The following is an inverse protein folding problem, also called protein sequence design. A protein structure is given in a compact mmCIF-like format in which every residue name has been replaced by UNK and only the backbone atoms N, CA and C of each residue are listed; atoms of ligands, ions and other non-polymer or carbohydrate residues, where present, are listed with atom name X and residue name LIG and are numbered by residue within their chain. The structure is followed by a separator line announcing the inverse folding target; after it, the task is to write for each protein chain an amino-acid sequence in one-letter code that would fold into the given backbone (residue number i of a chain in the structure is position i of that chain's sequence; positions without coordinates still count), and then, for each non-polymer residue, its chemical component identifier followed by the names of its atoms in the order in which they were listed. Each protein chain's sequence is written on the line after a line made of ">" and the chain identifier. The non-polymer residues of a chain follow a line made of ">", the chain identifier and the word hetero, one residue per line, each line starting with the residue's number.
data_IF_205476441192
#
_entry.id   IF_205476441192
#
_cell.length_a   1.000
_cell.length_b   1.000
_cell.length_c   1.000
_cell.angle_alpha   90.00
_cell.angle_beta   90.00
_cell.angle_gamma   90.00
#
_symmetry.space_group_name_H-M   'P 1'
#
loop_
_entity.id
_entity.type
_entity.pdbx_description
1 polymer ?
#
# COMPACT_ATOMS: atom_id res chain seq x y z
N UNK A 1 12.86 17.16 9.69
CA UNK A 1 11.82 16.09 9.48
C UNK A 1 11.10 15.51 8.59
N UNK A 2 11.04 14.19 8.21
CA UNK A 2 10.22 13.99 7.30
C UNK A 2 8.57 13.28 7.89
N UNK A 3 7.87 13.35 7.58
CA UNK A 3 6.94 13.28 8.06
C UNK A 3 5.92 12.17 7.37
N UNK A 4 5.33 11.41 7.34
CA UNK A 4 4.37 10.63 6.72
C UNK A 4 2.97 11.46 6.24
N UNK A 5 2.76 11.09 5.59
CA UNK A 5 0.86 12.01 4.88
C UNK A 5 -0.18 10.83 5.42
N UNK A 6 -0.93 11.65 6.49
CA UNK A 6 -2.06 11.34 6.51
C UNK A 6 -2.79 10.94 6.01
N UNK A 7 -3.41 11.62 4.68
CA UNK A 7 -4.36 11.22 3.82
C UNK A 7 -4.57 9.40 3.63
N UNK A 8 -4.12 8.41 3.55
CA UNK A 8 -4.40 7.40 3.61
C UNK A 8 -4.03 6.21 4.81
N UNK A 9 -2.99 6.87 5.93
CA UNK A 9 -3.14 6.01 6.92
C UNK A 9 -2.64 6.89 7.73
N UNK A 10 -3.40 6.24 9.09
CA UNK A 10 -2.94 7.03 10.45
C UNK A 10 -2.06 6.23 11.03
N UNK A 11 -1.13 7.01 10.83
CA UNK A 11 0.68 6.74 11.63
C UNK A 11 0.36 7.22 13.01
N UNK A 12 0.12 8.06 13.71
CA UNK A 12 -0.31 8.52 14.96
C UNK A 12 0.67 9.05 15.08
N UNK A 13 1.27 10.06 14.57
CA UNK A 13 2.87 10.46 14.62
C UNK A 13 2.95 11.54 15.12
N UNK A 14 1.61 12.06 15.52
CA UNK A 14 1.20 13.21 16.42
C UNK A 14 1.28 13.26 18.00
N UNK A 15 1.63 11.48 18.27
CA UNK A 15 1.85 11.40 19.60
C UNK A 15 2.70 11.62 20.13
N UNK A 16 4.02 11.18 19.27
CA UNK A 16 5.80 11.55 19.39
C UNK A 16 6.04 12.48 18.64
N UNK A 17 6.09 12.74 17.33
CA UNK A 17 6.83 14.14 16.74
C UNK A 17 7.14 15.13 17.61
N UNK A 18 6.35 15.48 18.80
CA UNK A 18 6.54 16.50 19.74
C UNK A 18 7.76 16.09 20.99
N UNK A 19 8.05 14.87 20.79
CA UNK A 19 9.21 14.26 21.95
C UNK A 19 10.04 14.51 21.00
N UNK A 20 10.04 14.29 19.55
CA UNK A 20 11.08 14.19 18.89
C UNK A 20 11.89 15.81 18.60
N UNK A 21 10.95 16.09 18.23
CA UNK A 21 11.29 18.24 18.56
C UNK A 21 11.23 18.48 19.92
N UNK A 22 11.27 18.02 20.59
CA UNK A 22 11.54 18.93 22.48
C UNK A 22 13.09 17.82 22.43
N UNK A 23 12.97 17.17 22.10
CA UNK A 23 14.73 16.17 22.22
C UNK A 23 15.68 16.94 20.91
N UNK A 24 15.48 17.23 20.18
CA UNK A 24 16.52 18.13 19.19
C UNK A 24 16.73 19.19 19.61
N UNK A 25 15.25 20.26 20.09
CA UNK A 25 15.83 21.38 21.31
C UNK A 25 16.84 21.40 22.12
N UNK A 26 16.53 20.44 23.11
CA UNK A 26 16.99 20.14 24.33
C UNK A 26 18.61 20.08 23.75
N UNK A 27 18.88 19.40 22.60
CA UNK A 27 20.32 19.45 22.36
C UNK A 27 20.75 20.58 21.59
N UNK A 28 20.18 21.66 21.72
CA UNK A 28 20.65 22.46 21.10
C UNK A 28 20.12 23.15 19.85
N UNK A 29 19.29 22.82 19.20
CA UNK A 29 18.73 23.12 17.92
C UNK A 29 17.85 23.95 17.90
N UNK A 30 17.56 25.26 17.95
CA UNK A 30 16.51 25.86 17.91
C UNK A 30 15.50 25.53 17.14
N UNK A 31 14.12 25.28 17.47
CA UNK A 31 12.94 25.34 16.40
C UNK A 31 12.67 26.06 15.03
N UNK A 32 13.70 27.25 14.84
CA UNK A 32 13.62 27.96 13.93
C UNK A 32 14.89 26.77 12.70
N UNK A 33 15.40 26.38 13.36
CA UNK A 33 16.42 25.68 12.15
C UNK A 33 16.25 24.11 12.11
N UNK A 34 14.41 23.44 12.64
CA UNK A 34 13.51 22.64 12.23
C UNK A 34 12.68 22.67 11.50
N UNK A 35 12.27 22.24 10.26
CA UNK A 35 11.23 21.83 9.57
C UNK A 35 10.27 20.57 9.76
N UNK A 36 9.58 20.48 9.00
CA UNK A 36 8.68 19.03 8.83
C UNK A 36 8.28 19.29 7.26
N UNK A 37 8.78 18.21 6.31
CA UNK A 37 8.43 18.15 5.19
C UNK A 37 7.56 16.38 4.82
N UNK A 38 6.20 17.17 4.45
CA UNK A 38 5.32 15.60 4.48
C UNK A 38 5.90 14.83 3.51
N UNK A 39 5.86 13.63 3.68
CA UNK A 39 6.16 12.67 2.88
C UNK A 39 4.59 12.10 1.59
N UNK A 40 4.23 13.21 0.91
CA UNK A 40 2.52 12.75 0.39
C UNK A 40 3.01 11.75 -1.19
N UNK A 41 4.34 11.97 -1.20
CA UNK A 41 4.10 11.31 -2.73
C UNK A 41 3.64 11.43 -3.70
N UNK A 42 2.58 11.27 -4.57
CA UNK A 42 2.20 11.82 -5.56
C UNK A 42 0.40 11.59 -5.07
N UNK A 43 0.36 11.95 -3.70
CA UNK A 43 -1.11 11.76 -2.89
C UNK A 43 -1.36 13.38 -3.11
N UNK A 44 -2.76 13.93 -2.83
CA UNK A 44 -2.65 15.43 -2.87
C UNK A 44 -1.70 15.96 -1.50
N UNK A 45 -1.57 17.59 -1.44
CA UNK A 45 -1.37 18.35 -0.36
C UNK A 45 -2.44 17.82 0.99
N UNK A 46 -1.43 17.77 2.06
CA UNK A 46 -2.69 18.40 3.02
C UNK A 46 -3.38 19.34 3.48
N UNK A 47 -4.80 19.13 3.88
CA UNK A 47 -5.30 21.02 4.68
C UNK A 47 -4.58 20.94 5.59
N UNK A 48 -4.78 22.81 6.23
CA UNK A 48 -4.30 22.94 7.45
C UNK A 48 -4.48 22.38 8.83
N UNK A 49 -5.70 22.10 8.67
CA UNK A 49 -6.57 20.71 9.82
C UNK A 49 -5.56 19.41 9.74
N UNK A 50 -5.54 18.89 8.50
CA UNK A 50 -4.72 17.27 8.17
C UNK A 50 -3.38 17.69 8.80
N UNK A 51 -2.57 18.68 8.31
CA UNK A 51 -1.14 18.91 9.00
C UNK A 51 -1.47 18.72 10.86
N UNK A 52 -2.43 19.55 11.41
CA UNK A 52 -2.41 19.70 12.51
C UNK A 52 -2.59 18.39 13.34
N UNK A 53 -3.33 17.88 12.92
CA UNK A 53 -3.59 16.61 12.66
C UNK A 53 -2.54 15.04 13.08
N UNK A 54 -2.03 15.15 11.94
CA UNK A 54 -0.54 15.00 11.85
C UNK A 54 0.31 14.90 12.55
N UNK A 55 0.98 16.44 12.92
CA UNK A 55 1.91 16.60 13.87
C UNK A 55 1.23 16.77 14.96
N UNK A 56 0.30 17.10 15.62
CA UNK A 56 -0.68 17.57 16.69
C UNK A 56 -0.08 19.04 16.80
N UNK A 57 -1.11 19.70 17.63
CA UNK A 57 -1.15 21.32 17.74
C UNK A 57 -0.39 21.97 18.45
N UNK A 58 0.50 21.49 19.20
CA UNK A 58 1.76 22.18 19.80
C UNK A 58 3.24 22.34 18.97
N UNK A 59 3.16 21.22 18.08
CA UNK A 59 4.31 21.17 16.91
C UNK A 59 4.20 22.00 15.81
N UNK A 60 2.98 21.91 15.52
CA UNK A 60 2.17 23.14 14.35
C UNK A 60 2.52 24.17 14.38
N UNK A 61 2.33 24.67 15.91
CA UNK A 61 2.14 26.04 16.21
C UNK A 61 3.88 26.85 16.46
N UNK A 62 5.01 26.08 16.41
CA UNK A 62 6.46 26.49 16.51
C UNK A 62 6.89 26.01 15.41
N UNK A 63 7.10 24.89 14.55
CA UNK A 63 7.64 24.47 13.46
C UNK A 63 7.14 24.75 12.23
N UNK A 64 7.98 25.21 11.39
CA UNK A 64 7.84 25.16 10.28
C UNK A 64 7.29 24.20 9.15
N UNK A 65 6.41 23.90 8.29
CA UNK A 65 5.67 23.09 7.75
C UNK A 65 5.91 23.27 6.13
N UNK A 66 6.29 22.13 5.33
CA UNK A 66 5.88 21.82 4.03
C UNK A 66 5.30 20.93 3.33
N UNK A 67 5.26 21.06 1.89
CA UNK A 67 4.24 20.11 1.46
C UNK A 67 4.84 19.79 0.05
N UNK A 68 4.88 18.48 0.19
CA UNK A 68 5.87 17.84 -0.92
C UNK A 68 4.46 18.48 -2.54
N UNK A 69 5.30 18.57 -3.44
CA UNK A 69 4.46 18.32 -4.50
C UNK A 69 5.30 17.49 -5.84
N UNK A 70 5.24 16.31 -5.81
CA UNK A 70 6.04 15.47 -6.81
C UNK A 70 5.94 15.59 -8.40
N UNK A 71 5.28 16.28 -8.46
CA UNK A 71 5.01 17.28 -9.68
C UNK A 71 5.57 18.21 -10.16
N UNK A 72 5.91 19.09 -9.34
CA UNK A 72 6.94 20.00 -9.50
C UNK A 72 8.56 20.38 -9.37
N UNK A 73 8.71 20.16 -10.76
CA UNK A 73 10.07 20.26 -11.26
C UNK A 73 11.25 21.04 -10.10
N UNK A 74 10.99 22.32 -9.78
CA UNK A 74 11.44 23.31 -9.77
C UNK A 74 11.98 22.76 -8.14
N UNK A 75 11.13 22.17 -7.34
CA UNK A 75 11.53 22.00 -5.68
C UNK A 75 12.22 20.61 -5.83
N UNK A 76 12.57 19.71 -7.00
CA UNK A 76 13.47 18.93 -7.02
C UNK A 76 14.87 18.98 -7.15
N UNK A 77 15.44 18.33 -6.63
CA UNK A 77 16.89 18.03 -6.74
C UNK A 77 17.31 16.69 -7.38
N UNK A 78 18.07 16.51 -8.21
CA UNK A 78 18.72 14.90 -8.67
C UNK A 78 19.70 14.39 -7.65
N UNK A 79 19.82 13.61 -7.26
CA UNK A 79 20.68 13.17 -6.21
C UNK A 79 21.78 11.68 -6.94
N UNK A 80 20.91 11.20 -7.90
CA UNK A 80 21.88 9.86 -8.56
C UNK A 80 20.83 9.28 -9.22
N UNK A 81 21.37 7.94 -10.00
CA UNK A 81 20.42 6.99 -9.95
C UNK A 81 20.76 5.41 -9.77
N UNK A 82 19.58 4.77 -9.61
CA UNK A 82 20.01 3.44 -8.97
C UNK A 82 20.63 2.87 -9.48
N UNK A 83 21.14 1.18 -9.39
CA UNK A 83 21.73 0.34 -9.63
C UNK A 83 20.37 -0.33 -11.17
N UNK A 84 19.27 -0.38 -10.57
CA UNK A 84 18.02 -0.38 -11.32
C UNK A 84 17.87 0.33 -12.52
N UNK A 85 18.20 1.54 -12.53
CA UNK A 85 17.99 2.64 -13.21
C UNK A 85 16.84 3.67 -13.36
N UNK A 86 16.83 3.67 -11.92
CA UNK A 86 15.30 4.65 -11.69
C UNK A 86 16.16 6.42 -11.13
N UNK A 87 15.69 7.21 -12.07
CA UNK A 87 16.47 8.43 -12.02
C UNK A 87 15.85 9.33 -10.39
N UNK A 88 17.14 9.06 -9.24
CA UNK A 88 16.32 9.80 -8.01
C UNK A 88 16.21 10.98 -8.49
N UNK A 89 15.17 11.56 -7.83
CA UNK A 89 14.79 13.33 -7.87
C UNK A 89 14.40 13.34 -6.37
N UNK A 90 14.36 14.16 -5.70
CA UNK A 90 13.71 14.22 -4.17
C UNK A 90 13.79 16.00 -4.11
N UNK A 91 12.93 16.37 -2.80
CA UNK A 91 12.86 17.05 -2.47
C UNK A 91 13.84 17.82 -2.05
N UNK A 92 14.26 18.99 -2.95
CA UNK A 92 15.57 19.85 -2.76
C UNK A 92 15.34 20.74 -0.76
N UNK A 93 14.32 20.78 -0.25
CA UNK A 93 14.80 20.83 0.95
C UNK A 93 14.92 19.50 2.07
N UNK A 94 15.26 18.62 1.70
CA UNK A 94 15.81 17.11 2.36
C UNK A 94 16.66 16.95 1.67
N UNK A 95 16.97 17.30 0.37
CA UNK A 95 18.86 17.21 0.41
C UNK A 95 19.11 18.47 0.66
N UNK A 96 19.26 19.40 0.63
CA UNK A 96 19.68 20.62 1.35
C UNK A 96 19.53 20.32 3.27
N UNK A 97 18.92 19.40 3.55
CA UNK A 97 18.85 19.44 5.77
C UNK A 97 20.68 18.93 5.93
N UNK A 98 20.76 19.36 6.96
CA UNK A 98 21.81 19.07 7.53
C UNK A 98 21.75 17.29 8.07
N UNK A 99 21.05 17.27 8.13
CA UNK A 99 20.27 15.94 9.16
C UNK A 99 18.55 15.37 8.80
N UNK A 100 17.99 14.60 8.64
CA UNK A 100 16.91 13.94 7.96
C UNK A 100 16.65 13.06 9.14
N UNK A 101 15.20 12.84 9.35
CA UNK A 101 14.93 12.28 10.30
C UNK A 101 13.49 11.35 10.18
N UNK A 102 13.32 10.53 9.67
CA UNK A 102 12.27 9.57 9.38
C UNK A 102 10.91 9.84 10.21
N UNK A 103 9.82 10.08 10.31
CA UNK A 103 8.76 9.80 11.28
C UNK A 103 7.82 8.94 10.57
N UNK A 104 6.74 8.11 10.94
CA UNK A 104 6.24 7.17 10.37
C UNK A 104 5.20 6.18 11.55
N UNK A 105 4.38 5.32 10.74
CA UNK A 105 4.17 3.83 11.22
C UNK A 105 4.66 3.02 10.17
N UNK A 106 5.28 1.85 10.43
CA UNK A 106 5.50 0.35 9.97
C UNK A 106 3.72 -0.32 9.43
N UNK A 107 3.72 -0.61 8.24
CA UNK A 107 2.55 -1.44 7.84
C UNK A 107 3.28 -2.50 7.14
N UNK A 108 2.07 -3.42 6.43
CA UNK A 108 2.47 -3.84 5.09
C UNK A 108 2.19 -2.74 3.73
N UNK A 109 2.84 -3.50 2.80
CA UNK A 109 2.84 -2.69 1.81
C UNK A 109 3.25 -3.90 0.18
N UNK A 110 1.43 -4.07 -0.69
CA UNK A 110 1.75 -5.26 -1.43
C UNK A 110 2.63 -5.60 -2.55
N UNK A 111 3.59 -4.20 -2.80
CA UNK A 111 4.47 -4.70 -4.07
C UNK A 111 5.69 -4.09 -3.23
N UNK A 112 6.08 -3.19 -2.26
CA UNK A 112 7.05 -2.88 -1.49
C UNK A 112 7.10 -4.03 -0.48
N UNK A 113 6.69 -5.02 0.07
CA UNK A 113 6.34 -5.59 0.97
C UNK A 113 6.42 -4.80 2.52
N UNK A 114 6.63 -3.68 2.71
CA UNK A 114 6.65 -3.49 3.78
C UNK A 114 6.59 -1.85 3.71
N UNK A 115 5.34 -0.89 4.42
CA UNK A 115 5.94 0.55 4.52
C UNK A 115 6.81 1.38 5.51
N UNK A 116 6.60 2.79 5.51
CA UNK A 116 7.43 2.98 6.36
C UNK A 116 8.95 3.26 6.07
N UNK A 117 9.74 3.71 6.62
CA UNK A 117 11.37 3.52 6.63
C UNK A 117 11.56 4.41 5.39
N UNK A 118 12.35 3.76 4.55
CA UNK A 118 13.03 4.13 3.09
C UNK A 118 11.57 5.07 2.28
N UNK A 119 10.67 4.57 2.85
CA UNK A 119 9.24 4.96 1.59
C UNK A 119 8.94 6.16 2.12
N UNK A 120 9.39 6.67 3.08
CA UNK A 120 9.12 7.93 3.29
C UNK A 120 9.96 9.29 2.20
N UNK A 121 11.49 8.64 1.51
CA UNK A 121 12.13 9.27 0.84
C UNK A 121 11.54 8.96 -0.32
N UNK A 122 11.75 7.61 -1.43
CA UNK A 122 10.57 7.37 -2.29
C UNK A 122 9.62 6.24 -2.07
N UNK A 123 7.96 6.41 -2.41
CA UNK A 123 7.78 7.83 -2.86
C UNK A 123 7.52 8.93 -1.96
N UNK A 124 7.57 8.92 -1.37
CA UNK A 124 7.43 10.39 -0.13
C UNK A 124 7.61 11.75 -0.32
N UNK A 125 8.78 11.92 -0.28
CA UNK A 125 9.34 13.48 -0.99
C UNK A 125 10.17 13.12 -2.23
N UNK A 126 10.16 12.37 -3.19
CA UNK A 126 10.87 11.47 -4.89
C UNK A 126 9.40 12.69 -5.87
N UNK A 127 10.14 12.51 -6.86
CA UNK A 127 9.28 13.43 -8.11
C UNK A 127 8.95 12.21 -8.63
N UNK A 128 7.79 12.87 -9.21
CA UNK A 128 6.86 12.00 -9.80
C UNK A 128 7.13 10.76 -10.96
N UNK A 129 8.16 11.46 -11.54
CA UNK A 129 8.73 10.29 -12.11
C UNK A 129 9.67 9.22 -11.73
N UNK A 130 10.42 9.76 -10.83
CA UNK A 130 11.07 9.02 -10.12
C UNK A 130 9.87 7.58 -9.46
N UNK A 131 8.98 8.16 -8.85
CA UNK A 131 8.11 7.04 -8.28
C UNK A 131 7.31 6.27 -9.57
N UNK A 132 7.09 6.63 -10.43
CA UNK A 132 6.77 5.98 -11.96
C UNK A 132 7.95 4.80 -12.32
N UNK A 133 9.20 5.13 -11.92
CA UNK A 133 10.15 4.19 -12.77
C UNK A 133 10.19 3.05 -11.50
N UNK A 134 10.03 4.12 -9.94
CA UNK A 134 10.42 2.76 -8.75
C UNK A 134 9.06 1.59 -9.10
N UNK A 135 8.26 1.72 -9.34
CA UNK A 135 6.46 1.40 -9.40
C UNK A 135 6.60 0.36 -10.22
N UNK A 136 7.31 0.73 -11.31
CA UNK A 136 7.51 0.23 -12.75
C UNK A 136 8.20 -1.57 -12.55
N UNK A 137 8.60 -1.59 -11.00
CA UNK A 137 9.48 -2.93 -10.98
C UNK A 137 8.89 -3.70 -10.10
N UNK A 138 7.87 -3.47 -10.18
CA UNK A 138 6.43 -4.27 -9.82
C UNK A 138 5.66 -4.57 -10.79
N UNK A 139 6.21 -4.94 -11.82
CA UNK A 139 6.06 -5.52 -13.12
C UNK A 139 7.11 -6.40 -13.28
N UNK A 140 6.78 -7.58 -14.03
CA UNK A 140 7.48 -8.60 -14.64
C UNK A 140 8.24 -8.04 -16.24
N UNK A 141 9.55 -8.60 -16.63
CA UNK A 141 10.57 -8.01 -17.13
C UNK A 141 10.07 -7.31 -18.47
N UNK A 142 9.04 -8.01 -19.22
CA UNK A 142 8.54 -7.91 -20.61
C UNK A 142 6.91 -7.41 -20.45
N UNK A 143 6.54 -6.90 -21.36
CA UNK A 143 4.93 -6.53 -21.84
C UNK A 143 4.83 -8.23 -21.96
N UNK A 144 3.45 -8.11 -21.16
CA UNK A 144 2.70 -9.90 -21.15
C UNK A 144 3.37 -9.93 -20.02
N UNK A 145 4.11 -10.47 -19.34
CA UNK A 145 4.70 -10.86 -18.07
C UNK A 145 3.73 -10.55 -16.95
N UNK A 146 3.26 -9.77 -16.88
CA UNK A 146 2.13 -9.58 -15.83
C UNK A 146 2.87 -9.12 -14.40
N UNK A 147 2.27 -9.00 -13.21
CA UNK A 147 3.12 -8.77 -11.84
C UNK A 147 4.48 -9.61 -11.80
N UNK A 148 5.57 -8.49 -11.26
CA UNK A 148 6.39 -9.80 -10.71
C UNK A 148 6.32 -10.33 -9.40
N UNK A 149 6.63 -11.39 -9.35
CA UNK A 149 6.29 -12.44 -8.13
C UNK A 149 6.84 -11.53 -6.93
N UNK A 150 8.37 -11.38 -7.20
CA UNK A 150 9.22 -10.67 -6.14
C UNK A 150 8.78 -9.86 -5.46
N UNK A 151 8.25 -8.45 -6.65
CA UNK A 151 7.14 -7.32 -5.47
C UNK A 151 5.80 -7.94 -4.96
N UNK A 152 6.06 -8.26 -3.72
CA UNK A 152 5.22 -9.07 -3.00
C UNK A 152 5.09 -8.81 -1.47
N UNK A 153 4.07 -8.95 -0.84
CA UNK A 153 3.81 -8.54 0.22
C UNK A 153 4.40 -9.49 1.50
N UNK A 154 5.03 -8.70 2.73
CA UNK A 154 6.08 -9.32 3.37
C UNK A 154 7.54 -9.31 2.86
N UNK A 155 7.73 -9.57 1.80
CA UNK A 155 9.21 -9.71 1.20
C UNK A 155 10.04 -7.96 0.71
N UNK A 156 11.12 -8.55 1.70
CA UNK A 156 12.31 -7.29 1.59
C UNK A 156 13.13 -7.81 0.50
N UNK A 157 14.07 -8.90 1.09
CA UNK A 157 15.07 -9.31 0.28
C UNK A 157 14.91 -9.94 -0.91
N UNK A 158 15.73 -9.52 -2.17
CA UNK A 158 15.15 -9.92 -3.52
C UNK A 158 14.12 -8.87 -4.03
N UNK A 159 13.41 -7.91 -3.36
CA UNK A 159 11.75 -7.70 -3.59
C UNK A 159 12.75 -6.34 -4.54
N UNK A 160 12.08 -6.32 -5.49
CA UNK A 160 13.02 -4.99 -7.11
C UNK A 160 12.18 -3.91 -6.39
N UNK A 161 10.88 -3.64 -6.10
CA UNK A 161 10.73 -2.28 -5.56
C UNK A 161 11.23 -1.95 -4.40
N UNK A 162 11.37 -2.70 -3.29
CA UNK A 162 12.14 -2.72 -2.22
C UNK A 162 13.43 -2.04 -2.07
N UNK A 163 14.36 -3.02 -3.10
CA UNK A 163 16.02 -2.59 -2.74
C UNK A 163 16.12 -1.21 -3.53
N UNK A 164 15.09 -0.83 -4.59
CA UNK A 164 15.34 0.26 -5.61
C UNK A 164 15.06 1.73 -4.34
N UNK A 165 13.86 1.57 -3.69
CA UNK A 165 13.52 2.46 -2.65
C UNK A 165 14.61 2.63 -1.72
N UNK A 166 15.59 1.33 -1.27
CA UNK A 166 16.41 1.34 -0.48
C UNK A 166 17.81 2.11 -1.42
N UNK A 167 18.22 2.02 -1.83
CA UNK A 167 19.20 2.61 -2.65
C UNK A 167 18.94 4.20 -2.67
N UNK A 168 17.40 4.52 -3.13
CA UNK A 168 17.14 5.50 -2.97
C UNK A 168 17.12 6.56 -2.05
N UNK A 169 16.76 5.63 -0.87
CA UNK A 169 16.99 6.19 0.48
C UNK A 169 18.26 6.56 1.19
N UNK A 170 19.41 5.30 0.78
CA UNK A 170 20.33 5.69 1.10
C UNK A 170 21.54 6.69 0.03
N UNK A 171 20.97 7.70 -0.74
CA UNK A 171 21.58 8.70 -1.46
C UNK A 171 21.33 9.82 -0.53
N UNK A 172 20.53 9.63 0.14
CA UNK A 172 19.76 11.01 1.66
C UNK A 172 20.33 10.57 2.86
N UNK A 173 20.82 9.08 2.88
CA UNK A 173 21.39 9.06 4.38
C UNK A 173 20.94 9.40 5.23
N UNK A 174 19.20 9.29 5.78
CA UNK A 174 18.59 10.07 7.08
C UNK A 174 19.61 9.31 8.24
N UNK A 175 19.41 9.81 8.84
CA UNK A 175 20.54 10.51 10.50
C UNK A 175 19.75 9.22 11.28
N UNK A 176 18.57 8.97 11.44
CA UNK A 176 17.45 8.70 12.67
C UNK A 176 16.22 8.27 11.59
N UNK A 177 15.53 7.24 12.67
CA UNK A 177 14.33 7.20 12.49
C UNK A 177 13.40 6.92 13.63
N UNK A 178 12.14 7.17 13.68
CA UNK A 178 11.17 7.15 14.98
C UNK A 178 9.81 6.44 14.79
N UNK A 179 9.46 4.86 14.40
CA UNK A 179 8.41 4.97 13.76
C UNK A 179 7.32 3.96 15.37
N UNK A 180 6.07 4.14 14.79
CA UNK A 180 5.59 3.38 15.36
C UNK A 180 5.15 1.93 14.72
N UNK A 181 4.49 1.06 15.61
CA UNK A 181 3.83 -0.27 14.66
C UNK A 181 2.26 -0.31 15.42
N UNK A 182 1.22 -0.43 14.74
CA UNK A 182 -0.15 -0.13 15.07
C UNK A 182 -0.53 -1.25 14.84
N UNK A 183 -1.50 -2.05 15.88
CA UNK A 183 -2.73 -3.05 16.04
C UNK A 183 -3.79 -3.24 15.54
N UNK A 184 -4.15 -3.79 15.35
CA UNK A 184 -6.02 -3.90 14.72
C UNK A 184 -6.64 -3.10 15.07
N UNK A 185 -6.47 -3.03 16.64
CA UNK A 185 -7.80 -1.84 17.25
C UNK A 185 -7.15 -0.48 16.86
N UNK A 186 -6.11 -0.24 15.89
CA UNK A 186 -5.51 1.01 15.84
C UNK A 186 -4.51 2.16 16.76
N UNK A 187 -4.19 1.16 17.85
CA UNK A 187 -3.09 1.57 18.79
C UNK A 187 -1.59 1.20 18.69
N UNK A 188 -1.29 2.03 19.50
CA UNK A 188 0.22 2.06 19.67
C UNK A 188 0.43 0.38 20.44
N UNK A 189 1.62 -0.47 19.70
CA UNK A 189 1.90 -1.65 20.43
C UNK A 189 2.94 -1.59 20.87
N UNK A 190 4.21 -1.15 19.91
CA UNK A 190 5.18 -0.99 19.96
C UNK A 190 5.95 0.32 19.18
N UNK A 191 7.18 1.07 19.42
CA UNK A 191 8.10 1.92 19.02
C UNK A 191 9.23 1.31 18.70
N UNK A 192 9.53 1.43 17.37
CA UNK A 192 11.27 2.11 16.99
C UNK A 192 11.47 2.81 16.49
N UNK A 193 13.19 2.89 16.82
CA UNK A 193 13.83 4.46 16.84
C UNK A 193 15.45 3.81 16.59
N UNK A 194 16.19 4.78 15.75
CA UNK A 194 17.70 4.23 15.48
C UNK A 194 18.17 4.33 13.71
N UNK A 195 19.18 3.59 13.61
CA UNK A 195 19.50 3.24 12.61
C UNK A 195 18.49 3.91 11.48
N UNK A 196 18.10 4.36 10.73
CA UNK A 196 17.03 4.09 9.52
C UNK A 196 16.57 2.73 9.21
N UNK A 197 17.22 2.14 8.60
CA UNK A 197 17.26 0.46 8.08
C UNK A 197 17.40 -0.26 9.45
N UNK A 198 17.91 -0.56 10.56
CA UNK A 198 18.00 -1.60 11.28
C UNK A 198 16.41 -1.18 12.33
N UNK A 199 16.47 -0.12 12.67
CA UNK A 199 15.35 0.25 12.95
C UNK A 199 13.71 0.02 12.82
N UNK A 200 14.07 0.24 11.12
CA UNK A 200 12.66 -0.49 10.31
C UNK A 200 12.85 -2.00 10.07
N UNK A 201 13.77 -2.30 10.01
CA UNK A 201 13.76 -4.29 9.93
C UNK A 201 13.35 -4.24 11.37
N UNK A 202 13.37 -4.16 12.53
CA UNK A 202 13.26 -4.42 13.48
C UNK A 202 11.46 -4.48 13.79
N UNK A 203 10.75 -3.32 13.29
CA UNK A 203 9.30 -3.02 13.23
C UNK A 203 8.88 -3.72 12.30
N UNK A 204 9.86 -4.45 11.00
CA UNK A 204 8.99 -4.95 9.74
C UNK A 204 8.70 -6.54 10.58
N UNK A 205 9.57 -7.03 11.25
CA UNK A 205 9.61 -8.25 12.22
C UNK A 205 8.37 -8.15 12.82
N UNK A 206 7.95 -6.90 13.80
CA UNK A 206 6.73 -6.97 14.69
C UNK A 206 5.69 -7.16 14.03
N UNK A 207 5.17 -6.50 13.13
CA UNK A 207 4.14 -6.61 12.30
C UNK A 207 4.53 -7.77 11.27
N UNK A 208 5.30 -8.61 10.97
CA UNK A 208 5.12 -9.34 10.36
C UNK A 208 4.80 -10.81 11.44
N UNK A 209 5.12 -10.79 13.10
CA UNK A 209 4.17 -11.72 13.96
C UNK A 209 3.02 -11.12 14.08
N UNK A 210 2.67 -10.33 14.00
CA UNK A 210 1.22 -9.68 14.10
C UNK A 210 0.20 -10.30 13.26
N UNK A 211 0.75 -10.00 11.92
CA UNK A 211 -0.20 -10.27 10.53
C UNK A 211 -0.15 -11.33 10.04
N UNK A 212 1.16 -12.14 10.07
CA UNK A 212 1.31 -13.26 9.37
C UNK A 212 0.33 -14.66 9.79
N UNK A 213 -0.55 -15.32 9.20
CA UNK A 213 -1.75 -16.23 9.41
C UNK A 213 -1.09 -17.66 9.16
N UNK A 214 -0.78 -19.10 9.85
CA UNK A 214 -0.59 -20.13 9.58
C UNK A 214 -2.01 -20.38 8.52
N UNK A 215 -1.68 -21.22 7.32
CA UNK A 215 -2.83 -22.37 7.14
C UNK A 215 -2.33 -23.73 6.95
N UNK A 216 -2.89 -24.86 6.97
CA UNK A 216 -2.95 -25.84 6.46
C UNK A 216 -2.74 -26.12 4.93
N UNK A 217 -3.21 -25.74 4.41
CA UNK A 217 -2.87 -25.66 2.93
C UNK A 217 -3.63 -24.61 2.09
N UNK A 218 -3.56 -23.91 1.21
CA UNK A 218 -4.46 -23.83 -0.11
C UNK A 218 -6.25 -24.21 -0.04
N UNK A 219 -7.23 -23.42 -0.39
CA UNK A 219 -8.03 -24.20 -0.42
C UNK A 219 -8.94 -23.88 -1.48
N UNK A 220 -10.12 -24.61 -1.89
CA UNK A 220 -10.82 -24.60 -2.88
C UNK A 220 -11.80 -23.36 -3.29
N UNK A 221 -12.23 -23.06 -2.30
CA UNK A 221 -12.47 -21.91 -1.59
C UNK A 221 -12.73 -20.46 -0.92
N UNK A 222 -12.33 -19.38 -0.80
CA UNK A 222 -12.17 -18.67 0.10
C UNK A 222 -13.07 -17.77 0.41
N UNK A 223 -13.78 -17.76 1.24
CA UNK A 223 -14.80 -16.36 1.78
C UNK A 223 -13.85 -15.72 2.76
N UNK A 224 -14.32 -14.43 1.72
CA UNK A 224 -13.45 -12.91 2.46
C UNK A 224 -13.98 -11.46 2.55
N UNK A 225 -13.96 -11.22 3.85
CA UNK A 225 -14.59 -9.77 4.11
C UNK A 225 -13.01 -8.97 3.81
N UNK A 226 -13.37 -7.69 2.86
CA UNK A 226 -12.57 -6.01 3.14
C UNK A 226 -12.31 -5.89 4.71
N UNK A 227 -13.52 -6.19 5.59
CA UNK A 227 -13.36 -5.66 7.36
C UNK A 227 -14.35 -4.53 7.40
N UNK A 228 -15.20 -4.29 6.57
CA UNK A 228 -16.32 -3.21 6.62
C UNK A 228 -15.80 -1.92 6.63
N UNK A 229 -16.62 -1.17 7.14
CA UNK A 229 -16.33 0.59 6.82
C UNK A 229 -15.02 0.41 7.73
N UNK A 230 -14.03 1.59 7.47
CA UNK A 230 -14.03 2.69 6.16
C UNK A 230 -13.45 1.89 4.86
N UNK A 231 -13.21 -0.02 5.25
CA UNK A 231 -12.24 -0.90 4.48
C UNK A 231 -12.72 -1.19 3.10
N UNK A 232 -14.31 -0.62 3.05
CA UNK A 232 -14.99 -1.39 1.94
C UNK A 232 -15.44 -0.19 1.49
N UNK A 233 -15.48 1.23 1.61
CA UNK A 233 -16.43 2.03 0.93
C UNK A 233 -16.48 2.48 -0.41
N UNK A 234 -15.26 1.57 -0.90
CA UNK A 234 -15.10 1.70 -2.91
C UNK A 234 -14.56 0.30 -2.90
N UNK A 235 -14.67 -0.25 -4.10
CA UNK A 235 -13.50 -1.14 -4.60
C UNK A 235 -12.32 -1.13 -4.65
N UNK A 236 -11.49 0.33 -4.81
CA UNK A 236 -10.17 0.41 -4.97
C UNK A 236 -10.21 -0.08 -3.66
N UNK A 237 -10.63 0.29 -2.48
CA UNK A 237 -9.97 -0.13 -1.31
C UNK A 237 -10.13 -1.47 -1.04
N UNK A 238 -11.91 -1.82 -0.90
CA UNK A 238 -11.51 -2.68 -0.89
C UNK A 238 -11.19 -4.29 -1.31
N UNK A 239 -10.93 -4.16 -2.45
CA UNK A 239 -10.29 -5.56 -3.36
C UNK A 239 -8.54 -5.42 -2.69
N UNK A 240 -8.19 -4.52 -2.04
CA UNK A 240 -7.33 -5.02 -1.28
C UNK A 240 -6.82 -6.22 -0.56
N UNK A 241 -7.96 -6.72 -0.43
CA UNK A 241 -8.36 -8.03 0.61
C UNK A 241 -8.21 -9.04 -0.77
N UNK A 242 -8.00 -8.84 -1.86
CA UNK A 242 -7.76 -9.96 -2.71
C UNK A 242 -6.43 -10.44 -2.75
N UNK A 243 -6.14 -10.35 -2.38
CA UNK A 243 -4.12 -10.84 -2.17
C UNK A 243 -4.12 -11.35 -1.43
N UNK A 244 -4.43 -11.56 -0.35
CA UNK A 244 -4.87 -12.25 1.23
C UNK A 244 -5.64 -13.69 0.32
N UNK A 245 -6.91 -13.22 -0.38
CA UNK A 245 -7.75 -14.25 -1.18
C UNK A 245 -6.87 -14.85 -1.71
N UNK A 246 -6.05 -14.63 -3.16
CA UNK A 246 -5.09 -15.36 -3.79
C UNK A 246 -4.60 -15.79 -3.03
N UNK A 247 -3.16 -16.16 -2.21
CA UNK A 247 -2.55 -16.34 -1.20
C UNK A 247 -3.45 -18.13 -0.76
N UNK A 248 -4.39 -17.21 -0.07
CA UNK A 248 -5.16 -18.75 0.48
C UNK A 248 -5.50 -19.52 -0.67
N UNK A 249 -6.07 -19.14 -1.76
CA UNK A 249 -7.38 -20.01 -2.74
C UNK A 249 -6.12 -20.59 -3.53
N UNK A 250 -6.39 -21.89 -4.31
CA UNK A 250 -5.56 -22.94 -4.98
C UNK A 250 -5.98 -22.17 -6.63
N UNK A 251 -5.09 -21.94 -6.73
CA UNK A 251 -5.04 -21.59 -8.94
C UNK A 251 -6.45 -22.26 -9.29
N UNK A 252 -7.23 -21.57 -10.20
CA UNK A 252 -8.45 -21.70 -10.57
C UNK A 252 -9.60 -22.07 -9.34
N UNK A 253 -9.22 -21.34 -8.07
CA UNK A 253 -10.01 -21.88 -7.42
C UNK A 253 -11.66 -20.52 -6.89
N UNK A 254 -12.39 -20.81 -6.03
CA UNK A 254 -13.52 -19.59 -6.10
C UNK A 254 -13.16 -18.18 -4.77
N UNK A 255 -13.21 -17.51 -5.03
CA UNK A 255 -13.14 -16.29 -4.31
C UNK A 255 -14.30 -15.65 -3.92
N UNK A 256 -14.89 -15.47 -2.98
CA UNK A 256 -16.37 -15.11 -2.25
C UNK A 256 -15.82 -13.88 -1.92
N UNK A 257 -15.91 -12.51 -2.07
CA UNK A 257 -15.43 -11.24 -1.26
C UNK A 257 -17.09 -10.68 -1.10
N UNK A 258 -16.85 -10.15 -0.14
CA UNK A 258 -17.73 -8.94 0.72
C UNK A 258 -17.16 -8.01 1.13
N UNK A 259 -17.58 -6.93 0.01
CA UNK A 259 -17.17 -5.29 -0.32
C UNK A 259 -18.74 -4.51 -0.60
N UNK A 260 -19.00 -3.88 0.15
CA UNK A 260 -19.83 -2.56 0.44
C UNK A 260 -20.10 -1.72 -0.81
N UNK A 261 -18.99 -1.30 -1.09
CA UNK A 261 -18.36 -0.26 -2.08
C UNK A 261 -19.88 0.62 -2.61
N UNK A 262 -19.96 1.37 -1.00
CA UNK A 262 -21.30 2.85 -1.02
C UNK A 262 -20.91 3.63 -2.40
N UNK A 263 -19.20 4.27 -2.28
CA UNK A 263 -18.89 4.75 -2.96
C UNK A 263 -18.32 4.20 -4.36
N UNK A 264 -19.06 3.37 -5.05
CA UNK A 264 -18.51 2.63 -6.16
C UNK A 264 -17.79 3.69 -7.13
N UNK A 265 -17.87 4.08 -7.54
CA UNK A 265 -17.14 5.16 -8.34
C UNK A 265 -16.09 5.92 -7.67
N UNK A 266 -15.13 6.00 -6.88
CA UNK A 266 -14.32 6.63 -6.43
C UNK A 266 -13.12 5.64 -5.99
N UNK A 267 -12.01 5.82 -6.22
CA UNK A 267 -11.43 7.20 -7.13
C UNK A 267 -11.86 6.80 -8.73
N UNK A 268 -12.48 8.12 -9.34
CA UNK A 268 -12.48 7.47 -10.48
C UNK A 268 -11.44 7.05 -11.62
N UNK A 269 -10.69 7.04 -11.30
CA UNK A 269 -9.66 6.63 -11.68
C UNK A 269 -9.07 5.49 -12.11
N UNK A 270 -9.89 4.49 -10.94
CA UNK A 270 -9.74 2.94 -10.30
C UNK A 270 -10.84 2.88 -11.80
N UNK A 271 -12.16 2.41 -11.74
CA UNK A 271 -13.02 2.40 -12.49
C UNK A 271 -12.89 2.85 -14.34
N UNK A 272 -12.14 3.58 -14.28
CA UNK A 272 -11.93 4.21 -15.45
C UNK A 272 -10.12 3.16 -16.05
N UNK A 273 -9.85 2.79 -15.56
CA UNK A 273 -8.87 1.73 -15.91
C UNK A 273 -9.21 0.62 -16.34
N UNK A 274 -10.19 0.50 -16.04
CA UNK A 274 -10.82 -1.05 -16.64
C UNK A 274 -11.85 -0.60 -18.80
N UNK A 275 -11.24 0.31 -19.19
CA UNK A 275 -11.28 1.09 -20.42
C UNK A 275 -10.36 -0.05 -21.55
N UNK A 276 -8.93 -0.61 -20.89
CA UNK A 276 -8.64 -1.33 -21.70
C UNK A 276 -8.97 -2.85 -22.01
N UNK A 277 -8.77 -3.26 -23.54
CA UNK A 277 -9.35 -4.53 -23.72
C UNK A 277 -8.85 -5.69 -23.12
N UNK A 278 -7.73 -5.88 -22.68
CA UNK A 278 -7.03 -6.84 -22.11
C UNK A 278 -5.62 -6.50 -21.29
N UNK A 279 -5.74 -7.41 -20.55
CA UNK A 279 -4.20 -7.43 -19.73
C UNK A 279 -3.18 -6.84 -20.46
N UNK A 280 -2.88 -7.14 -21.47
CA UNK A 280 -1.30 -6.77 -21.99
C UNK A 280 -1.42 -5.27 -22.39
N UNK A 281 -2.86 -4.55 -22.96
CA UNK A 281 -2.75 -3.08 -23.09
C UNK A 281 -3.19 -2.49 -21.65
N UNK A 282 -3.70 -3.22 -20.75
CA UNK A 282 -3.61 -2.62 -18.95
C UNK A 282 -2.22 -2.36 -18.95
N UNK A 283 -1.32 -3.15 -18.79
CA UNK A 283 0.36 -3.65 -18.95
C UNK A 283 0.79 -2.44 -19.43
N UNK A 284 0.66 -2.34 -20.78
CA UNK A 284 1.19 -1.36 -21.88
C UNK A 284 0.86 -0.05 -21.39
N UNK A 285 -0.03 0.13 -20.50
CA UNK A 285 -0.52 1.64 -20.13
C UNK A 285 0.20 1.77 -18.83
N UNK A 286 0.36 0.68 -18.15
CA UNK A 286 1.58 0.84 -16.69
C UNK A 286 2.19 1.54 -16.76
N UNK A 287 3.07 0.56 -18.06
CA UNK A 287 4.61 0.75 -18.13
C UNK A 287 4.70 1.91 -18.78
N UNK A 288 3.87 2.30 -19.58
CA UNK A 288 3.65 3.95 -19.64
C UNK A 288 3.36 5.41 -19.11
N UNK A 289 2.76 5.09 -18.29
CA UNK A 289 2.51 5.84 -16.85
C UNK A 289 1.49 5.07 -15.68
N UNK A 290 2.53 4.52 -14.81
CA UNK A 290 2.31 4.03 -13.43
C UNK A 290 1.28 4.67 -12.55
N UNK A 291 0.17 4.39 -12.38
CA UNK A 291 -0.34 4.91 -11.47
C UNK A 291 -0.85 3.73 -10.80
N UNK A 292 -1.14 4.02 -9.19
CA UNK A 292 -1.61 3.06 -7.99
C UNK A 292 -2.99 2.81 -8.66
N UNK A 293 -4.16 3.47 -8.56
CA UNK A 293 -5.50 2.99 -9.50
C UNK A 293 -5.47 1.78 -10.34
N UNK A 294 -4.51 2.69 -11.66
CA UNK A 294 -4.71 1.29 -12.77
C UNK A 294 -3.45 0.37 -12.52
N UNK A 295 -3.08 0.11 -11.46
CA UNK A 295 -2.09 -0.99 -10.63
C UNK A 295 -3.00 -1.99 -10.42
N UNK A 296 -3.73 -1.64 -9.33
CA UNK A 296 -4.97 -2.11 -8.09
C UNK A 296 -5.82 -2.36 -9.11
N UNK A 297 -6.47 -1.87 -10.31
CA UNK A 297 -7.31 -2.44 -11.52
C UNK A 297 -6.91 -3.53 -11.86
N UNK A 298 -5.69 -3.73 -12.80
CA UNK A 298 -4.83 -4.67 -12.90
C UNK A 298 -4.17 -5.74 -12.29
N UNK A 299 -3.91 -6.15 -11.12
CA UNK A 299 -4.34 -6.74 -10.03
C UNK A 299 -5.48 -7.60 -9.93
N UNK A 300 -6.75 -6.78 -10.14
CA UNK A 300 -7.88 -7.22 -9.49
C UNK A 300 -8.34 -7.92 -10.99
N UNK A 301 -8.21 -7.48 -12.15
CA UNK A 301 -8.40 -8.16 -13.10
C UNK A 301 -7.49 -9.64 -13.45
N UNK A 302 -5.94 -9.64 -12.95
CA UNK A 302 -5.18 -11.00 -13.08
C UNK A 302 -6.13 -11.72 -11.83
N UNK A 303 -6.79 -11.38 -11.06
CA UNK A 303 -7.40 -12.25 -9.95
C UNK A 303 -9.01 -12.54 -10.71
N UNK A 304 -9.47 -11.70 -11.23
CA UNK A 304 -10.83 -12.16 -11.91
C UNK A 304 -10.65 -12.99 -12.92
N UNK A 305 -9.72 -13.43 -13.94
CA UNK A 305 -9.34 -14.17 -14.90
C UNK A 305 -8.60 -15.07 -14.32
N UNK A 306 -7.62 -15.17 -13.20
CA UNK A 306 -7.44 -16.54 -12.62
C UNK A 306 -8.05 -16.91 -11.95
N UNK A 307 -9.03 -16.47 -11.13
CA UNK A 307 -10.11 -17.36 -10.41
C UNK A 307 -11.46 -17.27 -10.58
N UNK A 308 -12.73 -17.88 -10.32
CA UNK A 308 -13.97 -17.19 -10.03
C UNK A 308 -13.86 -16.65 -9.26
N UNK A 309 -14.35 -14.84 -9.19
CA UNK A 309 -14.80 -13.73 -7.80
C UNK A 309 -16.30 -13.52 -8.10
N UNK A 310 -16.71 -14.24 -6.78
CA UNK A 310 -17.87 -13.88 -6.54
C UNK A 310 -17.70 -12.58 -5.74
N UNK A 311 -18.73 -11.31 -5.93
CA UNK A 311 -18.82 -10.11 -4.98
C UNK A 311 -19.79 -9.64 -4.74
N UNK A 312 -20.02 -10.15 -3.18
CA UNK A 312 -21.79 -9.97 -2.47
C UNK A 312 -21.04 -7.90 -2.25
N UNK A 313 -22.00 -7.03 -2.82
CA UNK A 313 -22.11 -5.89 -2.56
C UNK A 313 -23.46 -5.40 -2.94
N UNK A 314 -23.51 -3.91 -3.03
CA UNK A 314 -25.49 -3.29 -2.85
C UNK A 314 -25.10 -3.41 -4.69
N UNK A 315 -27.35 -3.78 -4.88
CA UNK A 315 -27.31 -4.06 -5.76
C UNK A 315 -26.95 -3.31 -7.16
N UNK A 316 -27.62 -1.82 -6.64
CA UNK A 316 -26.67 -0.58 -7.45
C UNK A 316 -25.25 -1.03 -8.35
N UNK A 317 -24.45 -1.87 -7.67
CA UNK A 317 -22.98 -1.47 -8.20
C UNK A 317 -23.06 -2.95 -9.89
N UNK A 318 -23.88 -3.86 -9.40
CA UNK A 318 -24.21 -4.89 -10.38
C UNK A 318 -23.68 -4.59 -11.96
N UNK A 319 -24.01 -3.80 -12.65
CA UNK A 319 -24.39 -3.58 -13.86
C UNK A 319 -22.60 -3.01 -14.08
N UNK A 320 -22.15 -2.08 -13.25
CA UNK A 320 -21.05 -1.65 -13.28
C UNK A 320 -19.42 -2.92 -13.29
N UNK A 321 -19.59 -3.71 -12.39
CA UNK A 321 -19.14 -4.77 -12.25
C UNK A 321 -18.99 -5.76 -12.93
N UNK A 322 -20.44 -6.36 -13.40
CA UNK A 322 -20.29 -6.99 -15.17
C UNK A 322 -20.19 -6.49 -15.77
N UNK A 323 -20.16 -5.30 -16.58
CA UNK A 323 -19.63 -4.13 -17.40
C UNK A 323 -17.76 -4.54 -18.08
N UNK A 324 -17.54 -4.48 -16.22
CA UNK A 324 -15.93 -3.34 -16.68
C UNK A 324 -14.63 -4.87 -15.82
N UNK A 325 -14.86 -5.07 -14.77
CA UNK A 325 -14.35 -6.16 -13.88
C UNK A 325 -14.20 -7.55 -13.77
N UNK A 326 -15.09 -8.35 -14.74
CA UNK A 326 -14.85 -9.72 -14.75
C UNK A 326 -15.11 -10.63 -13.38
N UNK A 327 -16.20 -9.74 -12.55
CA UNK A 327 -16.43 -10.20 -11.55
C UNK A 327 -17.95 -10.78 -11.26
N UNK A 328 -18.53 -11.30 -10.76
CA UNK A 328 -19.65 -11.94 -10.51
C UNK A 328 -20.24 -11.26 -9.65
N UNK A 329 -21.33 -10.09 -9.26
CA UNK A 329 -21.92 -9.62 -8.36
C UNK A 329 -22.87 -9.84 -8.15
N UNK A 330 -23.13 -10.33 -6.27
CA UNK A 330 -24.14 -11.13 -6.04
C UNK A 330 -24.76 -10.27 -4.72
N UNK A 331 -25.78 -10.40 -4.78
CA UNK A 331 -26.73 -9.63 -3.08
C UNK A 331 -26.11 -10.17 -1.80
N UNK A 332 -26.21 -11.18 -1.73
CA UNK A 332 -25.74 -11.96 -0.28
C UNK A 332 -24.53 -12.90 -0.66
N UNK A 333 -24.18 -13.37 0.33
CA UNK A 333 -23.26 -14.64 0.47
C UNK A 333 -23.83 -15.76 0.72
N UNK A 334 -24.58 -16.18 0.91
CA UNK A 334 -25.63 -17.11 0.78
C UNK A 334 -25.94 -17.87 -1.14
N UNK A 335 -26.64 -16.61 -1.60
CA UNK A 335 -26.24 -16.52 -3.54
C UNK A 335 -25.13 -16.95 -3.84
N UNK A 336 -23.86 -16.19 -3.29
CA UNK A 336 -22.95 -16.72 -3.71
C UNK A 336 -22.00 -17.73 -3.65
N UNK A 337 -22.47 -18.23 -2.42
CA UNK A 337 -22.15 -20.01 -2.41
C UNK A 337 -23.20 -20.88 -2.77
N UNK A 338 -24.42 -20.82 -3.19
CA UNK A 338 -25.00 -21.44 -3.85
C UNK A 338 -24.50 -21.76 -5.34
N UNK A 339 -23.63 -20.51 -5.82
CA UNK A 339 -23.36 -20.64 -7.04
C UNK A 339 -22.04 -21.46 -7.15
N UNK A 340 -21.07 -20.95 -5.93
CA UNK A 340 -20.10 -21.77 -6.10
C UNK A 340 -20.73 -23.24 -6.03
N UNK A 341 -21.36 -23.76 -5.19
CA UNK A 341 -21.60 -25.23 -4.68
C UNK A 341 -21.96 -25.24 -6.28
N UNK A 342 -22.62 -24.69 -7.14
CA UNK A 342 -23.15 -25.38 -8.37
C UNK A 342 -22.06 -25.53 -9.38
N UNK A 343 -21.01 -24.62 -8.98
CA UNK A 343 -19.97 -24.59 -10.20
C UNK A 343 -19.01 -25.81 -9.31
N UNK A 344 -18.77 -25.89 -8.59
CA UNK A 344 -17.99 -27.17 -8.03
C UNK A 344 -18.47 -28.72 -8.17
N UNK A 345 -19.65 -29.03 -8.52
CA UNK A 345 -20.21 -29.79 -8.55
C UNK A 345 -20.11 -30.32 -10.17
N UNK A 346 -20.21 -28.80 -11.34
CA UNK A 346 -19.88 -28.71 -12.61
C UNK A 346 -18.41 -29.08 -12.52
N UNK A 347 -17.70 -29.06 -11.66
CA UNK A 347 -16.13 -29.53 -12.11
C UNK A 347 -15.94 -30.78 -11.24
N UNK A 348 -17.08 -31.90 -10.80
CA UNK A 348 -17.01 -32.79 -10.39
C UNK A 348 -16.48 -32.77 -8.99
N UNK A 349 -15.91 -31.88 -8.12
CA UNK A 349 -15.45 -31.96 -6.83
C UNK A 349 -16.32 -32.02 -5.99
N UNK A 350 -16.79 -33.22 -5.38
CA UNK A 350 -17.23 -33.32 -4.32
C UNK A 350 -16.93 -32.99 -2.72
N UNK A 351 -15.59 -33.31 -2.61
CA UNK A 351 -14.93 -32.95 -1.34
C UNK A 351 -13.91 -31.67 -1.87
N UNK A 352 -14.57 -30.39 -1.16
CA UNK A 352 -13.93 -29.21 -1.51
C UNK A 352 -13.44 -28.91 0.09
N UNK A 353 -12.65 -27.57 0.27
CA UNK A 353 -12.33 -27.16 0.98
C UNK A 353 -12.05 -25.38 1.46
N UNK A 354 -12.51 -25.17 2.70
CA UNK A 354 -12.84 -23.43 2.70
C UNK A 354 -11.99 -22.79 3.27
N UNK A 355 -11.62 -21.89 3.08
CA UNK A 355 -11.26 -20.57 4.15
C UNK A 355 -11.94 -19.25 4.77
N UNK A 356 -12.34 -19.02 5.40
CA UNK A 356 -13.35 -17.77 5.92
C UNK A 356 -12.18 -16.88 6.49
N UNK A 357 -11.74 -15.67 6.01
CA UNK A 357 -11.13 -14.67 6.55
C UNK A 357 -11.79 -13.36 6.83
N UNK A 358 -12.01 -13.15 7.87
CA UNK A 358 -13.35 -11.77 8.24
C UNK A 358 -12.75 -10.40 8.33
N UNK A 359 -11.47 -10.53 7.84
CA UNK A 359 -10.76 -9.62 7.88
C UNK A 359 -9.20 -9.66 6.92
N UNK A 360 -9.56 -9.49 5.26
CA UNK A 360 -8.71 -9.75 4.34
C UNK A 360 -7.42 -8.84 4.71
N UNK A 361 -7.58 -7.55 4.71
CA UNK A 361 -6.46 -7.00 4.38
C UNK A 361 -5.77 -6.71 5.99
N UNK A 362 -6.04 -7.35 7.25
CA UNK A 362 -5.38 -6.90 7.99
C UNK A 362 -4.40 -8.14 8.14
N UNK A 363 -4.49 -9.44 7.77
CA UNK A 363 -3.61 -10.62 7.97
C UNK A 363 -2.99 -11.22 6.48
N UNK A 364 -1.73 -11.79 6.84
CA UNK A 364 -1.48 -12.58 5.29
C UNK A 364 -1.14 -14.09 5.84
N UNK A 365 -1.80 -14.58 4.96
CA UNK A 365 -1.62 -16.25 4.98
C UNK A 365 -0.27 -16.57 4.64
N UNK A 366 0.05 -17.83 4.81
CA UNK A 366 0.99 -18.35 4.50
C UNK A 366 0.70 -19.85 4.61
N UNK A 367 1.59 -21.34 3.77
CA UNK A 367 1.41 -22.41 4.46
C UNK A 367 2.66 -22.62 3.89
N UNK A 368 2.94 -23.21 5.18
CA UNK A 368 4.39 -23.92 5.14
C UNK A 368 4.41 -24.82 4.81
N UNK A 369 5.93 -24.96 3.84
CA UNK A 369 6.40 -25.91 3.02
C UNK A 369 6.85 -26.99 3.94
#
# INVERSE_FOLDING_TARGET
>A
LVVADITRAWNRASEFTGHVDNQLNDAGNPHDDIYIDFAQGTHRVHTDEENVTCVGEEVASRIKMYQHVSTDKSMLTHVGTTTRGTDVWIDTRVVEADKVILINAISTHDMAGFGGGRKLILPGVAGFETVQQNHCHALGPTVGSGLNPDAALLKIAGNPVSEDMQEACDMIAPCFLVHSVINAEGEISSMVGGDPYKAWLEGTREIYRMQKVRMKAQTDVTIVSAGGYPKDTNLYQGTKCYTTAEIATKKGGIIITMIEAEDVQEPPAYLGSFKYKNLTEMEEGLRACFTIPLFVAFENLITAMTHTVYIVTRPENFDILRERTHQIPVATVEEAWELAKKQLAEEGKEDYTINVIPQGSAIVPYVEE
#
